data_IF_764917559311
#
_entry.id   IF_764917559311
#
_cell.length_a   1.000
_cell.length_b   1.000
_cell.length_c   1.000
_cell.angle_alpha   90.00
_cell.angle_beta   90.00
_cell.angle_gamma   90.00
#
_symmetry.space_group_name_H-M   'P 1'
#
loop_
_entity.id
_entity.type
_entity.pdbx_description
1 polymer ?
#
# COMPACT_ATOMS: atom_id res chain seq x y z
N UNK A 1 -13.88 -4.72 -18.17
CA UNK A 1 -13.65 -4.91 -16.65
C UNK A 1 -12.00 -6.07 -16.76
N UNK A 2 -11.97 -6.93 -16.81
CA UNK A 2 -11.32 -7.82 -16.50
C UNK A 2 -9.84 -7.68 -17.61
N UNK A 3 -10.45 -7.28 -18.85
CA UNK A 3 -9.40 -6.80 -19.99
C UNK A 3 -8.47 -5.76 -19.58
N UNK A 4 -8.73 -4.27 -18.83
CA UNK A 4 -7.97 -3.63 -18.43
C UNK A 4 -6.53 -4.22 -17.67
N UNK A 5 -7.59 -4.93 -16.46
CA UNK A 5 -6.83 -5.79 -15.42
C UNK A 5 -5.22 -6.22 -16.44
N UNK A 6 -5.63 -7.25 -17.28
CA UNK A 6 -4.63 -8.05 -17.92
C UNK A 6 -3.28 -7.01 -19.01
N UNK A 7 -3.80 -5.87 -19.30
CA UNK A 7 -3.31 -4.82 -19.84
C UNK A 7 -2.24 -4.25 -19.36
N UNK A 8 -2.74 -4.03 -18.12
CA UNK A 8 -2.06 -3.04 -17.03
C UNK A 8 -1.16 -3.83 -16.25
N UNK A 9 -0.94 -4.93 -15.82
CA UNK A 9 -0.26 -6.20 -15.68
C UNK A 9 0.92 -5.98 -16.50
N UNK A 10 0.37 -6.47 -18.04
CA UNK A 10 1.42 -6.25 -19.03
C UNK A 10 2.45 -5.12 -18.82
N UNK A 11 1.62 -4.20 -19.06
CA UNK A 11 2.29 -2.63 -18.61
C UNK A 11 3.10 -2.46 -17.24
N UNK A 12 3.00 -3.13 -16.38
CA UNK A 12 3.84 -2.89 -15.41
C UNK A 12 4.98 -4.17 -15.68
N UNK A 13 5.20 -5.29 -16.05
CA UNK A 13 6.04 -5.86 -16.19
C UNK A 13 7.07 -5.09 -17.34
N UNK A 14 6.48 -4.59 -18.48
CA UNK A 14 7.21 -3.84 -19.57
C UNK A 14 7.95 -2.72 -18.88
N UNK A 15 7.39 -1.99 -18.34
CA UNK A 15 8.20 -0.61 -17.18
C UNK A 15 8.88 -1.56 -16.47
N UNK A 16 8.98 -2.43 -16.00
CA UNK A 16 9.96 -3.31 -14.91
C UNK A 16 10.94 -3.24 -15.50
N UNK A 17 10.91 -4.31 -16.90
CA UNK A 17 11.86 -4.50 -17.54
C UNK A 17 12.97 -2.96 -17.89
N UNK A 18 12.28 -2.27 -18.39
CA UNK A 18 12.83 -1.22 -19.22
C UNK A 18 13.27 -0.25 -17.91
N UNK A 19 13.09 0.30 -16.91
CA UNK A 19 12.96 1.11 -16.11
C UNK A 19 14.16 0.45 -14.70
N UNK A 20 13.34 -0.69 -14.15
CA UNK A 20 14.14 -1.44 -12.74
C UNK A 20 15.68 -1.40 -13.05
N UNK A 21 15.50 -2.36 -14.45
CA UNK A 21 16.92 -3.16 -14.63
C UNK A 21 18.23 -1.74 -15.04
N UNK A 22 17.73 -0.81 -15.33
CA UNK A 22 18.17 -0.09 -16.22
C UNK A 22 19.07 0.65 -15.45
N UNK A 23 20.42 0.58 -15.77
CA UNK A 23 21.79 1.00 -15.03
C UNK A 23 21.49 2.73 -14.86
N UNK A 24 21.48 3.56 -15.86
CA UNK A 24 21.13 4.77 -16.05
C UNK A 24 20.17 5.43 -14.80
N UNK A 25 19.11 4.52 -14.38
CA UNK A 25 18.11 4.92 -13.59
C UNK A 25 18.56 4.40 -12.29
N UNK A 26 19.15 2.77 -12.06
CA UNK A 26 19.79 2.88 -10.94
C UNK A 26 20.69 3.83 -10.29
N UNK A 27 21.98 4.33 -11.31
CA UNK A 27 22.61 5.25 -11.02
C UNK A 27 22.30 6.78 -10.06
N UNK A 28 20.89 6.97 -11.05
CA UNK A 28 20.32 8.45 -10.29
C UNK A 28 18.96 8.07 -9.16
N UNK A 29 18.72 7.17 -8.45
CA UNK A 29 17.93 6.58 -7.39
C UNK A 29 18.56 5.87 -6.65
N UNK A 30 19.25 4.64 -7.13
CA UNK A 30 19.77 3.94 -5.61
C UNK A 30 20.96 4.32 -4.47
N UNK A 31 20.46 4.51 -3.34
CA UNK A 31 21.26 5.29 -2.81
C UNK A 31 21.16 6.94 -2.09
N UNK A 32 19.77 6.64 -3.10
CA UNK A 32 19.80 8.51 -3.22
C UNK A 32 18.55 9.02 -2.15
N UNK A 33 18.53 9.64 -1.27
CA UNK A 33 17.62 10.36 -0.22
C UNK A 33 16.96 9.26 0.78
N UNK A 34 18.54 8.36 1.16
CA UNK A 34 17.83 7.65 2.29
C UNK A 34 17.35 8.18 3.43
N UNK A 35 16.68 7.35 3.71
CA UNK A 35 15.78 7.90 5.18
C UNK A 35 15.16 6.73 5.83
N UNK A 36 15.72 6.36 6.99
CA UNK A 36 15.83 5.51 8.20
C UNK A 36 14.58 5.68 9.32
N UNK A 37 14.20 4.24 9.44
CA UNK A 37 12.62 3.61 10.07
C UNK A 37 12.60 5.25 11.39
N UNK A 38 13.27 4.93 12.18
CA UNK A 38 12.93 5.75 13.49
C UNK A 38 12.83 7.57 12.91
N UNK A 39 13.75 7.70 12.05
CA UNK A 39 13.98 9.32 11.61
C UNK A 39 12.33 9.14 10.37
N UNK A 40 12.32 8.32 9.61
CA UNK A 40 11.00 8.14 9.16
C UNK A 40 9.79 8.56 10.35
N UNK A 41 9.66 8.47 11.34
CA UNK A 41 7.99 8.31 12.38
C UNK A 41 8.78 9.79 12.70
N UNK A 42 10.21 10.13 13.58
CA UNK A 42 10.22 11.34 14.11
C UNK A 42 10.12 12.46 12.75
N UNK A 43 10.33 12.08 11.68
CA UNK A 43 9.45 13.30 10.48
C UNK A 43 7.51 12.98 9.96
N UNK A 44 7.49 12.38 11.06
CA UNK A 44 5.90 12.02 10.91
C UNK A 44 5.33 11.52 9.23
N UNK A 45 6.52 11.00 8.08
CA UNK A 45 6.65 10.57 7.21
C UNK A 45 5.45 9.09 7.21
N UNK A 46 4.91 9.05 6.14
CA UNK A 46 3.44 8.17 5.71
C UNK A 46 3.29 7.29 4.79
N UNK A 47 2.76 5.98 4.66
CA UNK A 47 2.32 5.54 3.10
C UNK A 47 4.00 5.11 2.62
N UNK A 48 4.03 4.96 1.65
CA UNK A 48 5.12 4.76 0.43
C UNK A 48 6.38 5.11 1.17
N UNK A 49 6.90 6.32 2.05
CA UNK A 49 8.09 6.79 2.26
C UNK A 49 8.17 5.77 3.29
N UNK A 50 7.13 5.68 4.66
CA UNK A 50 7.55 5.16 5.99
C UNK A 50 7.65 3.80 5.59
N UNK A 51 7.03 2.97 4.55
CA UNK A 51 7.37 1.74 4.25
C UNK A 51 8.61 1.29 3.31
N UNK A 52 9.19 2.34 2.66
CA UNK A 52 10.39 2.32 2.01
C UNK A 52 11.53 2.61 2.95
N UNK A 53 10.90 2.84 4.40
CA UNK A 53 12.12 3.12 5.24
C UNK A 53 12.13 1.80 6.73
N UNK A 54 11.66 0.51 6.00
CA UNK A 54 11.82 -0.80 7.05
C UNK A 54 10.34 -0.79 7.82
N UNK A 55 9.68 0.26 8.06
CA UNK A 55 8.12 0.10 8.44
C UNK A 55 7.22 -0.02 7.96
N UNK A 56 6.46 -1.30 8.16
CA UNK A 56 5.20 -2.15 7.48
C UNK A 56 3.63 -1.43 8.34
N UNK A 57 3.81 -0.34 8.07
CA UNK A 57 2.61 0.25 8.25
C UNK A 57 1.62 0.80 7.19
N UNK A 58 0.24 0.36 7.22
CA UNK A 58 -0.51 0.83 6.56
C UNK A 58 -2.20 0.61 6.92
N UNK A 59 -3.02 2.04 6.75
CA UNK A 59 -4.10 2.25 7.43
C UNK A 59 -5.44 1.42 7.14
N UNK A 60 -5.34 0.59 5.74
CA UNK A 60 -6.06 -0.47 5.54
C UNK A 60 -5.93 -1.49 6.47
N UNK A 61 -4.82 -1.88 6.93
CA UNK A 61 -4.85 -3.06 7.86
C UNK A 61 -4.76 -2.73 9.13
N UNK A 62 -4.45 -1.53 9.43
CA UNK A 62 -4.44 -1.46 10.97
C UNK A 62 -5.85 -0.69 11.79
N UNK A 63 -6.37 0.09 11.15
CA UNK A 63 -7.28 0.76 11.32
C UNK A 63 -8.83 -0.25 10.52
N UNK A 64 -8.71 -1.28 9.77
CA UNK A 64 -9.70 -2.03 9.10
C UNK A 64 -10.72 -0.72 7.84
N UNK A 65 -9.98 -0.32 7.56
CA UNK A 65 -10.50 0.84 6.55
C UNK A 65 -11.94 -0.20 5.75
N UNK A 66 -13.02 -0.06 5.93
CA UNK A 66 -13.82 -0.21 4.94
C UNK A 66 -14.11 -1.92 4.79
N UNK A 67 -13.93 -2.56 2.97
CA UNK A 67 -13.59 -4.09 3.25
C UNK A 67 -12.38 -4.31 2.93
N UNK A 68 -11.50 -4.11 3.37
CA UNK A 68 -10.17 -3.92 2.58
C UNK A 68 -9.41 -5.33 3.43
N UNK A 69 -10.24 -5.62 4.62
CA UNK A 69 -9.97 -6.84 5.60
C UNK A 69 -10.43 -8.15 5.26
N UNK A 70 -11.39 -7.74 3.77
CA UNK A 70 -12.60 -8.91 3.25
C UNK A 70 -11.64 -9.77 2.21
N UNK A 71 -10.00 -8.46 1.49
CA UNK A 71 -9.37 -9.35 0.39
C UNK A 71 -8.02 -9.73 1.36
N UNK A 72 -7.61 -10.62 0.23
CA UNK A 72 -5.95 -11.39 0.75
C UNK A 72 -4.98 -10.47 -0.27
N UNK A 73 -4.74 -9.56 0.45
CA UNK A 73 -3.36 -9.12 -0.54
C UNK A 73 -2.40 -8.38 0.99
N UNK A 74 -1.36 -8.05 0.71
CA UNK A 74 0.19 -7.94 1.76
C UNK A 74 0.60 -6.30 1.71
N UNK A 75 0.79 -5.99 2.57
CA UNK A 75 1.34 -4.49 2.96
C UNK A 75 3.11 -4.42 2.42
N UNK A 76 3.03 -3.96 1.14
CA UNK A 76 4.37 -4.13 0.37
C UNK A 76 5.63 -2.72 0.90
N UNK A 77 6.50 -3.32 1.52
CA UNK A 77 8.03 -2.41 2.00
C UNK A 77 8.77 -2.87 2.03
N UNK A 78 9.95 -1.98 1.88
CA UNK A 78 11.27 -2.00 1.55
C UNK A 78 12.28 -1.39 2.51
N UNK A 79 13.72 -1.99 2.67
CA UNK A 79 14.46 -1.61 4.15
C UNK A 79 15.22 -0.49 4.17
N UNK A 80 15.64 -0.30 2.73
CA UNK A 80 16.98 0.74 2.13
C UNK A 80 16.79 1.86 2.16
N UNK A 81 15.28 2.39 2.20
CA UNK A 81 15.02 3.80 2.56
C UNK A 81 15.52 4.85 1.83
N UNK A 82 15.79 4.27 0.42
CA UNK A 82 15.89 5.35 -0.70
C UNK A 82 15.13 5.58 -1.78
N UNK A 83 15.30 6.24 -2.32
CA UNK A 83 14.54 6.54 -4.13
C UNK A 83 13.85 5.37 -4.58
N UNK A 84 15.26 4.43 -5.05
CA UNK A 84 14.67 3.43 -5.25
C UNK A 84 13.54 2.08 -4.61
N UNK A 85 13.73 2.22 -3.07
CA UNK A 85 13.03 1.24 -2.12
C UNK A 85 11.60 1.97 -2.65
N UNK A 86 11.48 3.57 -2.56
CA UNK A 86 10.30 3.73 -2.83
C UNK A 86 9.47 3.54 -4.04
N UNK A 87 10.35 3.55 -5.50
CA UNK A 87 9.80 3.42 -6.09
C UNK A 87 9.66 1.92 -6.48
N UNK A 88 10.09 0.90 -6.05
CA UNK A 88 9.89 -0.76 -5.47
C UNK A 88 8.56 -0.83 -4.62
N UNK A 89 8.45 -0.18 -3.56
CA UNK A 89 6.91 -0.03 -3.08
C UNK A 89 5.92 0.21 -3.77
N UNK A 90 6.09 1.40 -4.71
CA UNK A 90 5.14 1.76 -5.34
C UNK A 90 4.93 0.81 -6.82
N UNK A 91 5.98 0.22 -7.25
CA UNK A 91 5.62 -0.99 -8.36
C UNK A 91 4.71 -2.26 -7.77
N UNK A 92 5.21 -2.68 -6.29
CA UNK A 92 4.41 -3.80 -6.16
C UNK A 92 3.08 -3.50 -5.17
N UNK A 93 2.93 -2.24 -4.85
CA UNK A 93 1.33 -1.95 -4.16
C UNK A 93 0.49 -1.70 -5.76
N UNK A 94 0.73 -1.53 -7.16
CA UNK A 94 -0.01 -1.35 -8.10
C UNK A 94 -0.04 -3.13 -8.16
N UNK A 95 0.86 -3.69 -8.12
CA UNK A 95 0.24 -5.30 -8.49
C UNK A 95 -1.22 -5.84 -7.33
N UNK A 96 -0.68 -5.41 -6.12
CA UNK A 96 -1.73 -5.40 -5.35
C UNK A 96 -3.61 -5.31 -5.39
N UNK A 97 -3.07 -4.02 -5.68
CA UNK A 97 -4.44 -3.07 -6.12
C UNK A 97 -4.94 -4.25 -7.25
N UNK A 98 -4.48 -4.37 -8.15
CA UNK A 98 -4.39 -5.52 -9.44
C UNK A 98 -5.45 -6.23 -8.79
N UNK A 99 -4.36 -7.54 -7.55
CA UNK A 99 -5.22 -8.48 -6.74
C UNK A 99 -6.52 -8.24 -6.22
N UNK A 100 -6.12 -6.99 -5.47
CA UNK A 100 -8.30 -6.78 -4.73
C UNK A 100 -9.07 -5.80 -5.41
N UNK A 101 -8.87 -5.86 -6.88
CA UNK A 101 -9.95 -5.39 -7.97
C UNK A 101 -10.51 -6.30 -8.46
N UNK A 102 -9.14 -7.97 -8.83
CA UNK A 102 -9.38 -8.99 -9.39
C UNK A 102 -10.85 -9.84 -8.25
N UNK A 103 -10.00 -10.13 -7.38
CA UNK A 103 -10.77 -10.16 -5.82
C UNK A 103 -12.32 -9.81 -5.57
N UNK A 104 -12.49 -8.70 -5.93
CA UNK A 104 -13.68 -7.52 -6.23
C UNK A 104 -14.51 -8.04 -7.11
N UNK A 105 -13.83 -8.15 -8.61
CA UNK A 105 -14.69 -8.42 -9.40
C UNK A 105 -14.96 -9.79 -9.57
N UNK A 106 -14.67 -10.73 -8.70
CA UNK A 106 -15.26 -12.42 -8.48
C UNK A 106 -16.48 -12.23 -7.40
N UNK A 107 -16.02 -11.56 -6.56
CA UNK A 107 -17.16 -11.35 -5.49
C UNK A 107 -18.41 -10.59 -5.71
N UNK A 108 -18.24 -9.74 -6.72
CA UNK A 108 -19.88 -8.75 -7.25
C UNK A 108 -20.78 -10.16 -7.17
N UNK A 109 -21.92 -9.86 -6.40
CA UNK A 109 -23.09 -10.76 -7.09
C UNK A 109 -23.87 -10.11 -8.11
N UNK A 110 -24.37 -10.79 -9.36
CA UNK A 110 -24.80 -10.52 -10.20
C UNK A 110 -26.13 -10.04 -10.17
N UNK A 111 -26.59 -9.79 -8.94
CA UNK A 111 -28.29 -9.29 -8.86
C UNK A 111 -27.69 -8.15 -8.72
N UNK A 112 -28.39 -6.65 -8.70
CA UNK A 112 -28.47 -5.78 -8.45
C UNK A 112 -29.03 -4.84 -7.20
N UNK A 113 -29.48 -6.19 -6.26
CA UNK A 113 -30.31 -5.73 -5.26
C UNK A 113 -29.34 -6.35 -4.35
N UNK A 114 -28.61 -7.43 -4.51
CA UNK A 114 -27.17 -7.68 -3.46
C UNK A 114 -26.01 -6.69 -3.33
N UNK A 115 -25.75 -6.62 -4.56
CA UNK A 115 -25.04 -5.06 -4.89
C UNK A 115 -25.05 -3.73 -3.97
N UNK A 116 -26.84 -3.39 -3.88
CA UNK A 116 -26.58 -2.42 -3.03
C UNK A 116 -26.53 -2.67 -1.57
N UNK A 117 -27.17 -3.70 -1.22
CA UNK A 117 -26.96 -4.58 -0.12
C UNK A 117 -25.00 -5.12 -0.02
N UNK A 118 -24.56 -4.95 -0.66
CA UNK A 118 -22.99 -4.95 -0.47
C UNK A 118 -22.13 -3.72 -0.33
N UNK A 119 -22.79 -2.45 -0.73
CA UNK A 119 -22.31 -1.05 -0.56
C UNK A 119 -22.85 -0.77 0.59
N UNK A 120 -24.36 -0.86 0.77
CA UNK A 120 -24.65 -0.03 1.99
C UNK A 120 -24.19 -0.95 3.54
N UNK A 121 -23.40 -1.92 3.01
CA UNK A 121 -23.31 -2.44 4.78
C UNK A 121 -22.69 -2.25 5.39
N UNK A 122 -21.69 -1.02 5.17
CA UNK A 122 -20.57 -0.96 6.16
C UNK A 122 -20.74 0.98 6.47
N UNK A 123 -21.02 1.31 7.91
CA UNK A 123 -20.68 2.66 8.03
C UNK A 123 -19.48 2.76 8.34
N UNK A 124 -19.13 4.57 7.84
CA UNK A 124 -17.82 4.92 8.05
C UNK A 124 -17.55 4.08 9.77
N UNK A 125 -16.31 3.65 9.67
CA UNK A 125 -15.59 3.14 10.96
C UNK A 125 -16.00 4.20 11.84
N UNK A 126 -16.61 4.48 12.95
CA UNK A 126 -16.29 5.36 14.06
C UNK A 126 -15.11 5.83 14.51
N UNK A 127 -14.00 6.72 13.95
CA UNK A 127 -13.05 7.00 14.25
C UNK A 127 -12.95 7.46 15.79
N UNK A 128 -12.75 6.14 16.46
CA UNK A 128 -12.88 6.59 17.47
C UNK A 128 -11.40 5.89 17.90
N UNK A 129 -10.02 6.84 18.00
CA UNK A 129 -8.71 6.90 18.37
C UNK A 129 -9.03 5.80 19.77
N UNK A 130 -8.70 4.26 19.72
CA UNK A 130 -8.83 3.90 21.01
C UNK A 130 -7.54 4.72 21.67
N UNK A 131 -7.62 4.86 23.23
CA UNK A 131 -7.10 5.19 24.15
C UNK A 131 -5.62 4.62 24.29
N UNK A 132 -5.74 3.30 23.45
CA UNK A 132 -3.94 2.29 23.32
C UNK A 132 -3.42 3.48 22.31
N UNK A 133 -3.86 3.54 21.33
CA UNK A 133 -3.50 4.32 20.31
C UNK A 133 -2.61 5.78 20.62
N UNK A 134 -3.10 5.99 21.25
CA UNK A 134 -2.79 7.41 21.81
C UNK A 134 -1.42 7.44 23.04
N UNK A 135 -2.34 6.20 24.04
CA UNK A 135 -0.68 5.90 24.89
C UNK A 135 0.74 5.43 24.30
N UNK A 136 0.94 4.37 23.07
CA UNK A 136 1.72 4.64 22.19
C UNK A 136 2.67 5.89 21.68
N UNK A 137 1.84 7.04 21.51
CA UNK A 137 2.65 7.97 21.12
C UNK A 137 3.23 8.50 22.56
N UNK A 138 3.34 8.46 23.40
CA UNK A 138 3.98 9.07 24.71
C UNK A 138 4.91 8.17 25.48
N UNK A 139 5.08 7.05 24.69
CA UNK A 139 6.02 6.36 25.05
C UNK A 139 7.15 6.35 24.18
N UNK A 140 8.02 7.42 23.57
CA UNK A 140 9.26 7.80 22.76
C UNK A 140 9.87 8.77 23.84
N UNK A 141 10.95 8.29 24.06
CA UNK A 141 12.24 8.92 24.80
C UNK A 141 12.67 10.12 23.96
N UNK A 142 12.60 11.04 24.85
CA UNK A 142 12.73 13.00 24.46
C UNK A 142 14.47 12.57 24.61
#
# INVERSE_FOLDING_TARGET
MFRFLRYFLTGIEEYEKLITRNPIFLERVEGVGIIRGEEAINRGLSGPKLRASEISWDLRKVDQCECYNEFDWEVQWQKEGDSLARYLVRMSEMRESIKIIQQTLEGIPGDPMKIWKFISKKPSPNFELSKQGLQRRNRFPS
#
